data_IF_796134503299
#
_entry.id   IF_796134503299
#
_cell.length_a   1.000
_cell.length_b   1.000
_cell.length_c   1.000
_cell.angle_alpha   90.00
_cell.angle_beta   90.00
_cell.angle_gamma   90.00
#
_symmetry.space_group_name_H-M   'P 1'
#
loop_
_entity.id
_entity.type
_entity.pdbx_description
1 polymer ?
#
# COMPACT_ATOMS: atom_id res chain seq x y z
N UNK A 1 -7.91 5.78 9.44
CA UNK A 1 -6.92 5.41 8.55
C UNK A 1 -5.63 5.87 8.48
N UNK A 2 -5.62 6.81 8.85
CA UNK A 2 -4.06 7.54 9.25
C UNK A 2 -3.80 7.04 10.79
N UNK A 3 -4.39 6.94 11.69
CA UNK A 3 -3.73 6.37 13.06
C UNK A 3 -3.92 4.80 12.64
N UNK A 4 -4.13 4.14 12.06
CA UNK A 4 -4.01 2.80 12.25
C UNK A 4 -2.61 2.64 10.93
N UNK A 5 -2.23 3.64 10.28
CA UNK A 5 -0.97 3.05 9.64
C UNK A 5 0.17 3.38 10.46
N UNK A 6 0.03 4.63 11.21
CA UNK A 6 1.14 4.58 12.31
C UNK A 6 1.01 3.61 13.13
N UNK A 7 -0.18 2.93 13.79
CA UNK A 7 0.05 1.06 14.50
C UNK A 7 0.18 0.22 13.95
N UNK A 8 0.12 0.03 12.16
CA UNK A 8 0.71 -0.95 11.65
C UNK A 8 2.39 -0.99 11.51
N UNK A 9 2.70 0.40 11.38
CA UNK A 9 3.96 0.64 11.42
C UNK A 9 4.50 0.49 12.37
N UNK A 10 4.18 1.15 13.93
CA UNK A 10 5.19 0.69 14.93
C UNK A 10 4.53 -0.49 16.06
N UNK A 11 3.22 -0.94 15.54
CA UNK A 11 2.80 -1.88 16.67
C UNK A 11 2.60 -3.47 16.21
N UNK A 12 3.98 -4.58 16.31
CA UNK A 12 4.22 -5.44 15.67
C UNK A 12 2.84 -6.35 15.96
N UNK A 13 2.09 -6.15 17.52
CA UNK A 13 0.95 -6.86 17.52
C UNK A 13 -0.48 -6.70 16.43
N UNK A 14 -0.41 -5.46 15.85
CA UNK A 14 -1.50 -4.98 15.02
C UNK A 14 -1.46 -6.06 14.06
N UNK A 15 0.09 -5.39 13.45
CA UNK A 15 0.50 -6.50 12.39
C UNK A 15 0.10 -7.87 12.12
N UNK A 16 0.30 -8.28 12.88
CA UNK A 16 0.35 -9.93 12.99
C UNK A 16 -1.45 -10.11 13.20
N UNK A 17 -1.99 -9.19 14.21
CA UNK A 17 -3.59 -9.37 14.52
C UNK A 17 -4.24 -8.99 12.81
N UNK A 18 -3.99 -8.35 12.08
CA UNK A 18 -4.73 -8.12 10.80
C UNK A 18 -4.07 -8.48 10.09
N UNK A 19 -3.02 -9.45 9.70
CA UNK A 19 -1.68 -9.59 8.75
C UNK A 19 -1.85 -8.78 7.87
N UNK A 20 -1.68 -7.45 8.12
CA UNK A 20 -1.00 -6.57 7.01
C UNK A 20 0.36 -5.94 7.68
N UNK A 21 0.63 -5.11 6.79
CA UNK A 21 2.05 -4.64 7.00
C UNK A 21 2.00 -3.27 6.08
N UNK A 22 3.09 -1.94 6.05
CA UNK A 22 3.23 -0.95 5.44
C UNK A 22 4.20 -1.18 4.90
N UNK A 23 4.21 -0.91 3.13
CA UNK A 23 5.02 -0.63 2.49
C UNK A 23 5.42 0.49 2.17
N UNK A 24 6.26 1.76 1.67
CA UNK A 24 6.80 2.89 1.42
C UNK A 24 7.96 2.54 -0.38
N UNK A 25 7.31 3.26 -0.82
CA UNK A 25 7.84 3.65 -2.30
C UNK A 25 7.67 2.82 -3.29
N UNK A 26 8.10 3.18 -4.26
CA UNK A 26 7.83 2.41 -5.99
C UNK A 26 8.60 0.75 -5.75
N UNK A 27 9.65 0.68 -5.57
CA UNK A 27 10.59 -0.43 -5.48
C UNK A 27 10.01 -1.20 -4.56
N UNK A 28 9.76 -1.34 -3.03
CA UNK A 28 8.87 -1.95 -2.19
C UNK A 28 7.72 -2.18 -2.80
N UNK A 29 6.65 -1.51 -3.68
CA UNK A 29 5.69 -1.68 -3.97
C UNK A 29 5.59 -2.65 -5.35
N UNK A 30 6.56 -2.52 -6.26
CA UNK A 30 7.43 -3.51 -7.52
C UNK A 30 7.38 -5.01 -6.84
N UNK A 31 8.17 -5.20 -5.87
CA UNK A 31 8.58 -6.36 -4.87
C UNK A 31 7.65 -6.82 -4.35
N UNK A 32 7.07 -6.22 -3.47
CA UNK A 32 5.61 -6.91 -3.37
C UNK A 32 4.07 -7.67 -4.28
N UNK A 33 4.68 -6.43 -5.37
CA UNK A 33 3.59 -7.15 -6.31
C UNK A 33 4.44 -8.78 -6.75
N UNK A 34 5.17 -8.35 -7.97
CA UNK A 34 6.55 -9.95 -7.85
C UNK A 34 6.16 -10.80 -7.13
N UNK A 35 5.93 -10.86 -5.74
CA UNK A 35 6.04 -11.68 -4.32
C UNK A 35 4.97 -12.14 -4.51
N UNK A 36 3.72 -12.02 -5.08
CA UNK A 36 2.27 -12.21 -5.19
C UNK A 36 2.00 -11.71 -3.67
N UNK A 37 1.77 -10.60 -3.53
CA UNK A 37 1.54 -10.10 -1.98
C UNK A 37 0.25 -9.20 -2.61
N UNK A 38 -1.24 -9.51 -2.00
CA UNK A 38 -1.98 -8.70 -1.95
C UNK A 38 -1.91 -7.57 -1.53
N UNK A 39 -2.14 -6.42 -2.24
CA UNK A 39 -2.09 -4.73 -2.12
C UNK A 39 -3.83 -5.10 -1.97
N UNK A 40 -3.68 -4.50 -0.39
CA UNK A 40 -5.31 -4.05 -0.01
C UNK A 40 -5.77 -2.46 -0.16
N UNK A 41 -4.51 -1.69 -0.30
CA UNK A 41 -4.58 -0.38 -0.05
C UNK A 41 -3.12 0.75 -0.31
N UNK A 42 -3.34 1.47 -1.46
CA UNK A 42 -2.36 2.22 -1.96
C UNK A 42 -3.22 3.37 -2.08
N UNK A 43 -1.88 4.05 -0.99
CA UNK A 43 -1.83 5.60 -0.73
C UNK A 43 -1.33 6.73 -1.71
N UNK A 44 -1.87 7.41 -2.52
CA UNK A 44 -0.41 8.02 -3.06
C UNK A 44 -0.95 9.69 -3.67
N UNK A 45 -0.10 10.40 -3.90
CA UNK A 45 -0.32 12.00 -3.85
C UNK A 45 -0.53 12.14 -5.50
N UNK A 46 -1.44 12.88 -5.86
CA UNK A 46 -1.85 13.10 -6.90
C UNK A 46 -0.52 14.18 -7.54
N UNK A 47 -0.08 15.01 -6.89
CA UNK A 47 1.61 15.91 -7.26
C UNK A 47 2.46 15.42 -7.53
N UNK A 48 2.64 13.92 -7.18
CA UNK A 48 3.85 12.98 -7.63
C UNK A 48 3.71 11.82 -8.09
N UNK A 49 2.66 11.39 -8.33
CA UNK A 49 2.03 10.20 -9.13
C UNK A 49 0.69 10.56 -9.36
N UNK A 50 0.72 10.08 -11.05
CA UNK A 50 -0.71 10.34 -11.84
C UNK A 50 -1.39 8.86 -11.60
N UNK A 51 -2.48 8.57 -11.32
CA UNK A 51 -3.17 7.48 -11.55
C UNK A 51 -2.98 6.54 -12.65
N UNK A 52 -2.02 7.32 -13.67
CA UNK A 52 -2.08 6.43 -15.12
C UNK A 52 -0.06 5.80 -15.16
N UNK A 53 0.32 6.29 -13.75
CA UNK A 53 1.47 5.20 -13.51
C UNK A 53 1.37 4.11 -13.40
N UNK A 54 2.31 3.20 -14.04
CA UNK A 54 1.97 1.87 -13.91
C UNK A 54 2.02 1.24 -12.50
N UNK A 55 2.82 1.59 -11.44
CA UNK A 55 2.71 1.44 -10.21
C UNK A 55 1.52 1.24 -9.60
N UNK A 56 0.44 2.23 -9.86
CA UNK A 56 -0.54 2.62 -9.54
C UNK A 56 -2.10 1.05 -10.76
N UNK A 57 -1.64 0.95 -11.63
CA UNK A 57 -2.63 0.47 -12.61
C UNK A 57 -2.63 -0.88 -12.45
N UNK A 58 -0.85 -1.20 -11.61
CA UNK A 58 -1.01 -2.98 -11.75
C UNK A 58 -1.85 -3.37 -9.99
N UNK A 59 -2.36 -2.83 -9.66
CA UNK A 59 -3.34 -2.93 -8.18
C UNK A 59 -4.34 -3.70 -9.11
N UNK A 60 -4.36 -5.07 -8.79
CA UNK A 60 -5.85 -5.33 -9.29
C UNK A 60 -7.24 -5.15 -8.61
N UNK A 61 -7.77 -5.70 -9.09
CA UNK A 61 -9.03 -5.07 -9.11
C UNK A 61 -10.11 -4.83 -7.42
N UNK A 62 -9.27 -5.16 -6.51
CA UNK A 62 -9.91 -5.33 -5.00
C UNK A 62 -9.01 -4.28 -4.28
N UNK A 63 -7.86 -4.05 -4.84
CA UNK A 63 -7.11 -2.67 -3.86
C UNK A 63 -8.36 -1.54 -3.83
N UNK A 64 -7.96 -0.66 -2.68
CA UNK A 64 -8.78 0.69 -2.39
C UNK A 64 -7.32 1.36 -2.94
N UNK A 65 -7.70 2.66 -3.86
CA UNK A 65 -7.03 3.32 -4.08
C UNK A 65 -7.24 4.54 -3.12
N UNK A 66 -6.48 5.60 -3.01
CA UNK A 66 -6.40 6.45 -1.70
C UNK A 66 -5.74 7.56 -2.08
N UNK A 67 -6.47 8.94 -2.79
CA UNK A 67 -5.47 10.08 -2.95
C UNK A 67 -5.16 11.25 -1.36
N UNK A 68 -4.00 11.13 -1.48
CA UNK A 68 -3.44 12.30 0.02
C UNK A 68 -2.89 13.17 -0.31
#
# INVERSE_FOLDING_TARGET
MIKQLVQLKDKSRERKKLGQFVIEGQRELSLAMEGNYQIETLLFCPELVSLNDSAIQLSNGSTEIIEI
#
